data_IF_070936998625
#
_entry.id   IF_070936998625
#
_cell.length_a   1.000
_cell.length_b   1.000
_cell.length_c   1.000
_cell.angle_alpha   90.00
_cell.angle_beta   90.00
_cell.angle_gamma   90.00
#
_symmetry.space_group_name_H-M   'P 1'
#
loop_
_entity.id
_entity.type
_entity.pdbx_description
1 polymer ?
#
# COMPACT_ATOMS: atom_id res chain seq x y z
N UNK A 1 -19.19 52.25 32.49
CA UNK A 1 -18.95 51.86 30.98
C UNK A 1 -18.65 52.27 30.20
N UNK A 2 -17.91 51.66 29.04
CA UNK A 2 -16.64 51.15 28.32
C UNK A 2 -15.71 52.36 28.50
N UNK A 3 -14.28 51.55 28.30
CA UNK A 3 -13.13 51.11 28.43
C UNK A 3 -12.56 51.45 26.59
N UNK A 4 -11.10 50.98 26.49
CA UNK A 4 -10.84 50.93 24.93
C UNK A 4 -9.18 51.08 25.06
N UNK A 5 -8.44 50.93 25.49
CA UNK A 5 -6.91 50.82 25.22
C UNK A 5 -6.08 49.74 24.35
N UNK A 6 -5.47 50.41 23.72
CA UNK A 6 -4.34 49.33 22.99
C UNK A 6 -4.05 48.74 21.50
N UNK A 7 -3.41 49.52 21.47
CA UNK A 7 -2.52 49.12 20.06
C UNK A 7 -2.16 47.46 20.18
N UNK A 8 -1.95 46.70 19.05
CA UNK A 8 -0.70 45.97 17.99
C UNK A 8 -1.73 44.92 17.13
N UNK A 9 -1.49 45.26 15.77
CA UNK A 9 -1.39 44.90 14.77
C UNK A 9 -0.29 43.79 14.34
N UNK A 10 -0.48 42.70 15.01
CA UNK A 10 0.53 41.25 14.94
C UNK A 10 0.78 40.76 13.45
N UNK A 11 1.72 40.51 13.10
CA UNK A 11 2.43 39.86 11.61
C UNK A 11 1.49 38.42 11.70
N UNK A 12 0.49 37.84 10.51
CA UNK A 12 0.42 36.40 10.30
C UNK A 12 1.90 35.47 9.52
N UNK A 13 2.92 35.66 10.22
CA UNK A 13 3.83 35.23 9.64
C UNK A 13 3.33 33.17 9.28
N UNK A 14 3.08 33.16 8.47
CA UNK A 14 2.95 31.89 7.31
C UNK A 14 4.40 31.18 7.74
N UNK A 15 3.64 30.29 9.03
CA UNK A 15 4.75 29.19 9.38
C UNK A 15 5.17 28.37 8.48
N UNK A 16 5.94 28.37 7.45
CA UNK A 16 6.49 27.15 6.77
C UNK A 16 7.08 26.33 7.61
N UNK A 17 6.19 24.89 8.06
CA UNK A 17 6.75 23.90 8.94
C UNK A 17 8.21 23.36 7.77
N UNK A 18 9.53 23.76 8.85
CA UNK A 18 10.50 22.91 8.19
C UNK A 18 10.62 21.51 7.63
N UNK A 19 10.51 21.32 6.38
CA UNK A 19 10.76 20.14 5.94
C UNK A 19 11.46 19.06 6.67
N UNK A 20 11.06 17.79 7.63
CA UNK A 20 11.94 17.17 7.82
C UNK A 20 13.50 17.00 7.87
N UNK A 21 14.73 17.15 8.67
CA UNK A 21 16.13 16.79 8.04
C UNK A 21 16.46 15.77 8.40
N UNK A 22 15.48 14.35 8.46
CA UNK A 22 15.60 13.39 8.40
C UNK A 22 15.02 12.92 6.81
N UNK A 23 15.53 12.44 5.93
CA UNK A 23 15.34 11.60 4.69
C UNK A 23 14.14 10.83 4.66
N UNK A 24 14.46 9.74 5.45
CA UNK A 24 13.23 9.16 5.44
C UNK A 24 11.97 9.80 5.70
N UNK A 25 11.71 10.73 6.57
CA UNK A 25 10.62 11.43 7.10
C UNK A 25 9.95 12.44 5.44
N UNK A 26 11.24 13.07 5.12
CA UNK A 26 10.79 13.29 3.79
C UNK A 26 10.60 12.94 2.46
N UNK A 27 10.89 11.57 2.45
CA UNK A 27 10.23 10.77 1.10
C UNK A 27 9.13 10.42 1.64
N UNK A 28 8.48 9.80 3.35
CA UNK A 28 7.13 9.12 3.57
C UNK A 28 5.76 10.63 3.33
N UNK A 29 7.11 11.67 3.72
CA UNK A 29 5.88 13.03 3.56
C UNK A 29 5.54 13.42 1.64
N UNK A 30 6.90 12.93 1.32
CA UNK A 30 6.45 12.96 -0.27
C UNK A 30 5.52 12.06 -1.07
N UNK A 31 5.92 10.30 -1.00
CA UNK A 31 4.87 9.46 -1.14
C UNK A 31 3.30 10.38 -0.87
N UNK A 32 3.16 10.65 0.50
CA UNK A 32 2.00 10.72 1.03
C UNK A 32 1.22 11.82 -0.01
N UNK A 33 2.19 13.42 0.00
CA UNK A 33 1.96 14.47 -0.85
C UNK A 33 1.16 13.64 -2.29
N UNK A 34 2.09 13.09 -3.06
CA UNK A 34 1.72 12.71 -4.12
C UNK A 34 0.51 11.87 -4.10
N UNK A 35 0.53 10.74 -3.10
CA UNK A 35 -0.72 10.02 -3.55
C UNK A 35 -2.12 10.97 -2.78
N UNK A 36 -2.39 11.62 -1.90
CA UNK A 36 -3.30 12.90 -1.90
C UNK A 36 -3.43 13.41 -3.19
N UNK A 37 -2.53 13.43 -4.01
CA UNK A 37 -3.35 13.75 -5.76
C UNK A 37 -4.64 12.94 -5.86
N UNK A 38 -4.72 11.69 -5.59
CA UNK A 38 -5.55 10.91 -6.21
C UNK A 38 -6.82 11.13 -6.26
N UNK A 39 -7.86 11.55 -7.07
CA UNK A 39 -8.85 12.12 -7.31
C UNK A 39 -9.92 11.16 -6.16
N UNK A 40 -9.67 9.27 -6.83
CA UNK A 40 -10.34 8.50 -6.22
C UNK A 40 -10.32 8.87 -4.80
N UNK A 41 -12.05 8.45 -4.10
CA UNK A 41 -11.90 8.74 -2.48
C UNK A 41 -12.53 7.19 -2.33
N UNK A 42 -11.84 6.68 -1.16
CA UNK A 42 -12.65 5.98 -0.01
C UNK A 42 -13.05 6.17 1.45
N UNK A 43 -14.34 5.80 1.71
CA UNK A 43 -14.43 6.21 3.54
C UNK A 43 -13.51 5.11 4.44
N UNK A 44 -13.09 5.84 5.57
CA UNK A 44 -12.76 5.10 6.05
C UNK A 44 -12.93 5.53 7.24
N UNK A 45 -13.47 4.45 9.02
CA UNK A 45 -14.05 5.24 10.28
C UNK A 45 -14.56 6.33 10.18
N UNK A 46 -15.84 7.03 8.94
CA UNK A 46 -16.22 8.33 9.15
C UNK A 46 -15.13 9.02 8.83
N UNK A 47 -14.00 8.90 8.01
CA UNK A 47 -13.11 9.93 7.33
C UNK A 47 -13.24 9.26 5.59
N UNK A 48 -13.13 10.47 4.32
CA UNK A 48 -12.88 10.15 3.15
C UNK A 48 -11.49 10.51 2.81
N UNK A 49 -10.38 9.02 2.19
CA UNK A 49 -9.64 9.52 1.95
C UNK A 49 -9.09 9.42 0.33
N UNK A 50 -8.27 9.97 -0.08
CA UNK A 50 -7.78 9.68 -1.40
C UNK A 50 -7.22 8.00 -1.40
N UNK A 51 -7.67 7.30 -2.51
CA UNK A 51 -7.51 6.07 -2.03
C UNK A 51 -6.11 5.61 -2.01
N UNK A 52 -5.06 5.63 -2.60
CA UNK A 52 -3.80 5.22 -2.82
C UNK A 52 -3.08 5.78 -1.52
N UNK A 53 -3.53 7.33 -0.70
CA UNK A 53 -2.91 7.34 -0.07
C UNK A 53 -3.53 6.44 1.30
N UNK A 54 -4.80 6.09 1.67
CA UNK A 54 -5.09 5.19 2.79
C UNK A 54 -4.62 3.59 2.37
N UNK A 55 -4.36 3.76 1.03
CA UNK A 55 -3.73 2.04 0.74
C UNK A 55 -1.77 2.04 1.46
N UNK A 56 -1.53 3.41 1.11
CA UNK A 56 0.08 3.14 1.58
C UNK A 56 -0.16 3.49 2.95
N UNK A 57 -1.01 3.82 3.92
CA UNK A 57 -1.25 3.91 5.29
C UNK A 57 -1.41 2.84 5.65
N UNK A 58 -2.34 2.48 4.86
CA UNK A 58 -2.76 0.17 5.12
C UNK A 58 -1.24 -0.39 5.46
N UNK A 59 -0.76 -0.31 4.17
CA UNK A 59 0.41 -1.05 4.49
C UNK A 59 1.40 -0.83 5.18
N UNK A 60 1.76 0.52 5.53
CA UNK A 60 2.86 0.80 6.55
C UNK A 60 2.10 -0.04 8.09
N UNK A 61 0.99 0.13 8.05
CA UNK A 61 0.28 -0.36 9.58
C UNK A 61 0.37 -1.94 9.44
N UNK A 62 -0.06 -2.37 8.44
CA UNK A 62 0.38 -4.29 8.42
C UNK A 62 1.20 -4.33 8.28
N UNK A 63 2.52 -3.83 7.79
CA UNK A 63 3.95 -3.70 8.05
C UNK A 63 4.61 -4.04 9.31
N UNK A 64 4.12 -2.97 10.03
CA UNK A 64 5.00 -2.34 11.39
C UNK A 64 4.43 -3.70 12.31
N UNK A 65 2.80 -4.57 11.98
CA UNK A 65 2.50 -5.57 12.98
C UNK A 65 3.21 -6.62 12.47
N UNK A 66 3.28 -6.62 11.16
CA UNK A 66 4.16 -8.21 10.49
C UNK A 66 5.70 -8.22 10.89
N UNK A 67 6.50 -7.19 10.57
CA UNK A 67 7.83 -7.28 10.55
C UNK A 67 8.20 -5.92 11.38
N UNK A 68 7.88 -5.96 12.69
CA UNK A 68 8.47 -4.28 13.14
C UNK A 68 9.99 -4.02 12.83
N UNK A 69 10.78 -5.24 12.76
CA UNK A 69 12.49 -5.20 12.25
C UNK A 69 12.25 -4.62 10.57
N UNK A 70 11.45 -4.69 10.63
CA UNK A 70 11.92 -3.96 8.93
C UNK A 70 12.49 -3.24 8.45
N UNK A 71 13.47 -3.35 7.86
CA UNK A 71 14.55 -1.84 7.19
C UNK A 71 13.53 -0.38 6.77
N UNK A 72 14.39 0.31 6.62
CA UNK A 72 13.93 1.66 6.22
C UNK A 72 13.98 1.57 4.77
N UNK A 73 14.12 1.09 3.94
CA UNK A 73 13.98 0.59 2.53
C UNK A 73 13.09 -0.17 2.29
N UNK A 74 12.57 -1.21 3.21
CA UNK A 74 11.01 -2.07 3.03
C UNK A 74 10.41 -1.32 3.41
N UNK A 75 10.29 -0.50 4.77
CA UNK A 75 8.81 0.77 4.90
C UNK A 75 8.65 1.26 4.04
N UNK A 76 9.60 2.31 3.30
CA UNK A 76 9.68 2.74 2.29
C UNK A 76 8.92 2.56 0.91
N UNK A 77 9.50 1.19 0.65
CA UNK A 77 8.40 0.29 -0.36
C UNK A 77 6.98 0.08 -0.40
N UNK A 78 7.09 -0.18 1.23
CA UNK A 78 5.28 -0.37 1.44
C UNK A 78 4.56 0.52 1.37
N UNK A 79 4.96 1.90 2.01
CA UNK A 79 4.41 2.92 1.67
C UNK A 79 4.10 3.61 0.40
N UNK A 80 4.71 3.51 -0.21
CA UNK A 80 4.89 4.03 -1.66
C UNK A 80 4.65 2.62 -3.10
N UNK A 81 4.06 1.47 -2.49
CA UNK A 81 3.83 0.29 -3.10
C UNK A 81 2.61 0.15 -4.12
N UNK A 82 2.29 1.28 -4.00
CA UNK A 82 1.16 2.00 -5.14
C UNK A 82 1.33 3.47 -5.64
N UNK A 83 2.69 4.59 -5.57
CA UNK A 83 2.41 6.00 -5.39
C UNK A 83 2.00 5.95 -6.79
N UNK A 84 1.04 7.15 -7.12
CA UNK A 84 0.35 7.67 -8.28
C UNK A 84 -0.40 6.93 -9.14
N UNK A 85 -0.83 5.66 -8.83
CA UNK A 85 -1.29 4.14 -9.39
C UNK A 85 -2.48 4.78 -10.33
N UNK A 86 -3.05 5.49 -9.59
CA UNK A 86 -4.57 6.28 -10.29
C UNK A 86 -3.85 6.87 -11.72
N UNK A 87 -2.73 7.12 -11.93
CA UNK A 87 -2.63 7.61 -13.06
C UNK A 87 -2.04 6.83 -14.43
N UNK A 88 -2.54 5.29 -14.39
CA UNK A 88 -2.32 4.35 -15.06
C UNK A 88 -3.60 3.24 -14.63
N UNK A 89 -4.53 3.92 -15.04
CA UNK A 89 -5.87 3.37 -15.16
C UNK A 89 -5.85 2.18 -15.44
N UNK A 90 -6.65 0.87 -14.65
CA UNK A 90 -6.96 -0.45 -15.34
C UNK A 90 -7.51 -0.08 -16.86
N UNK A 91 -8.76 0.74 -16.72
CA UNK A 91 -9.43 0.90 -17.63
C UNK A 91 -8.73 1.02 -19.07
N UNK A 92 -7.37 1.46 -19.23
CA UNK A 92 -6.66 2.24 -20.35
C UNK A 92 -6.42 0.65 -21.13
N UNK A 93 -6.65 -0.57 -21.06
CA UNK A 93 -5.95 -1.88 -21.09
C UNK A 93 -7.28 -2.68 -21.76
N UNK A 94 -6.78 -3.37 -22.31
CA UNK A 94 -8.32 -4.29 -22.88
C UNK A 94 -8.46 -5.59 -21.34
N UNK A 95 -9.79 -5.47 -21.54
CA UNK A 95 -10.34 -6.56 -20.32
C UNK A 95 -10.03 -7.99 -20.48
N UNK A 96 -9.18 -8.73 -20.62
CA UNK A 96 -8.48 -9.60 -21.31
C UNK A 96 -7.77 -9.95 -19.85
N UNK A 97 -7.20 -10.78 -19.73
CA UNK A 97 -6.01 -11.56 -18.77
C UNK A 97 -4.92 -10.75 -19.25
N UNK A 98 -4.39 -11.03 -20.54
CA UNK A 98 -3.16 -10.35 -21.30
C UNK A 98 -3.36 -8.86 -20.98
N UNK A 99 -4.03 -8.23 -21.38
CA UNK A 99 -4.25 -6.49 -20.75
C UNK A 99 -4.02 -6.20 -19.16
N UNK A 100 -4.24 -7.52 -18.52
CA UNK A 100 -4.36 -7.03 -17.27
C UNK A 100 -2.70 -7.31 -16.80
N UNK A 101 -2.13 -8.44 -17.07
CA UNK A 101 -1.32 -8.43 -17.08
C UNK A 101 -0.02 -7.69 -17.58
N UNK A 102 -0.15 -7.28 -18.60
CA UNK A 102 0.73 -5.98 -19.19
C UNK A 102 0.14 -4.68 -18.13
N UNK A 103 -0.62 -4.27 -17.88
CA UNK A 103 -1.22 -3.27 -16.84
C UNK A 103 -0.10 -3.59 -15.53
N UNK A 104 -0.36 -4.69 -14.78
CA UNK A 104 0.56 -5.24 -13.98
C UNK A 104 1.67 -4.70 -13.75
N UNK A 105 2.00 -5.21 -15.01
CA UNK A 105 4.37 -5.39 -15.22
C UNK A 105 4.25 -3.87 -15.71
N UNK A 106 3.41 -3.14 -16.20
CA UNK A 106 3.76 -1.19 -16.12
C UNK A 106 4.04 -1.16 -14.87
N UNK A 107 2.57 -1.16 -13.65
CA UNK A 107 2.82 -0.14 -12.31
C UNK A 107 4.08 -1.20 -11.66
N UNK A 108 4.08 -1.87 -12.15
CA UNK A 108 5.77 -2.57 -11.23
C UNK A 108 6.75 -1.67 -11.50
N UNK A 109 6.91 -1.23 -13.02
CA UNK A 109 8.49 -0.31 -13.20
C UNK A 109 7.86 1.26 -12.76
N UNK A 110 6.61 1.51 -13.03
CA UNK A 110 6.34 3.01 -12.60
C UNK A 110 6.33 3.64 -11.46
N UNK A 111 6.19 2.43 -10.43
CA UNK A 111 6.18 2.73 -8.84
C UNK A 111 7.00 2.75 -8.46
N UNK A 112 8.41 2.05 -9.17
CA UNK A 112 10.07 1.89 -8.49
C UNK A 112 10.32 3.06 -9.57
N UNK A 113 9.99 3.64 -10.71
CA UNK A 113 10.45 5.22 -10.69
C UNK A 113 9.85 6.51 -10.41
N UNK A 114 8.63 5.95 -9.78
CA UNK A 114 8.53 7.22 -9.04
C UNK A 114 8.84 7.49 -7.58
N UNK A 115 9.09 6.30 -6.79
CA UNK A 115 9.63 6.30 -5.48
C UNK A 115 11.25 6.73 -5.45
N UNK A 116 12.02 6.12 -6.63
CA UNK A 116 12.93 6.85 -6.69
C UNK A 116 13.28 7.91 -7.10
N UNK A 117 13.08 8.33 -7.68
CA UNK A 117 12.92 9.85 -8.17
C UNK A 117 12.81 10.93 -6.39
N UNK A 118 11.53 10.29 -5.88
CA UNK A 118 11.68 11.11 -4.64
C UNK A 118 12.65 10.69 -3.85
N UNK A 119 13.12 9.72 -3.53
CA UNK A 119 14.23 8.65 -2.74
C UNK A 119 15.44 9.70 -3.40
N UNK A 120 15.82 10.12 -4.53
CA UNK A 120 17.12 10.47 -4.69
C UNK A 120 16.94 11.87 -4.45
N UNK A 121 15.90 13.22 -4.71
CA UNK A 121 15.62 14.25 -3.90
C UNK A 121 15.79 14.24 -2.48
N UNK A 122 15.16 13.03 -1.70
CA UNK A 122 15.56 13.15 -0.18
C UNK A 122 17.09 12.51 -0.23
N UNK A 123 18.00 12.77 -1.60
CA UNK A 123 19.30 12.32 -1.46
C UNK A 123 19.93 10.44 -0.59
N UNK A 124 18.88 9.87 -0.98
CA UNK A 124 19.31 8.72 -1.34
C UNK A 124 20.43 7.62 -2.29
N UNK A 125 21.37 6.87 -1.84
CA UNK A 125 22.10 6.85 -3.09
C UNK A 125 21.45 5.98 -3.76
N UNK A 126 22.56 5.62 -5.55
CA UNK A 126 21.59 5.05 -6.29
C UNK A 126 21.30 3.24 -6.19
N UNK A 127 22.11 2.80 -5.11
CA UNK A 127 22.14 1.48 -4.32
C UNK A 127 20.77 1.10 -3.58
N UNK A 128 20.40 1.93 -2.55
CA UNK A 128 19.53 2.23 -2.08
C UNK A 128 18.05 2.41 -3.29
N UNK A 129 18.23 3.20 -4.28
CA UNK A 129 17.07 3.44 -4.87
C UNK A 129 16.97 2.04 -5.86
N UNK A 130 18.21 1.49 -5.94
CA UNK A 130 18.19 -0.09 -7.10
C UNK A 130 16.86 -1.14 -6.25
N UNK A 131 17.59 -1.21 -4.84
CA UNK A 131 16.66 -2.09 -3.99
C UNK A 131 15.66 -1.89 -3.61
N UNK A 132 15.22 -0.55 -3.95
CA UNK A 132 13.15 0.03 -3.61
C UNK A 132 12.84 -0.87 -4.80
N UNK A 133 13.76 -0.25 -6.09
CA UNK A 133 12.80 -1.25 -7.37
C UNK A 133 12.60 -2.32 -7.76
N UNK A 134 13.63 -3.14 -6.48
CA UNK A 134 13.55 -4.80 -6.50
C UNK A 134 12.22 -4.91 -6.36
N UNK A 135 12.43 -4.22 -4.74
CA UNK A 135 11.08 -4.68 -3.99
C UNK A 135 9.96 -4.70 -4.66
N UNK A 136 9.68 -3.04 -5.19
CA UNK A 136 8.39 -3.04 -5.76
C UNK A 136 8.30 -4.07 -7.32
N UNK A 137 9.20 -4.48 -8.01
CA UNK A 137 8.85 -5.27 -8.94
C UNK A 137 8.44 -6.59 -9.01
N UNK A 138 7.98 -7.39 -7.41
CA UNK A 138 7.47 -8.39 -7.35
C UNK A 138 8.02 -9.61 -8.32
N UNK A 139 9.48 -9.55 -8.33
CA UNK A 139 9.98 -10.39 -9.21
C UNK A 139 10.85 -11.83 -8.24
N UNK A 140 11.29 -11.58 -6.76
CA UNK A 140 12.10 -12.23 -5.98
C UNK A 140 11.65 -12.76 -4.63
N UNK A 141 10.15 -13.29 -5.13
CA UNK A 141 9.54 -13.65 -4.15
C UNK A 141 10.21 -14.90 -3.82
N UNK A 142 9.80 -15.16 -2.41
CA UNK A 142 10.46 -16.57 -1.55
C UNK A 142 12.13 -16.93 -1.48
N UNK A 143 12.92 -16.05 -2.70
CA UNK A 143 14.58 -15.53 -2.57
C UNK A 143 14.94 -14.66 -1.89
N UNK A 144 14.13 -13.49 -1.58
CA UNK A 144 14.43 -12.60 -1.04
C UNK A 144 13.43 -12.34 0.25
N UNK A 145 14.29 -12.12 1.51
CA UNK A 145 13.01 -12.02 3.05
C UNK A 145 11.72 -10.76 3.14
N UNK A 146 12.71 -9.41 2.16
CA UNK A 146 12.11 -8.26 2.16
C UNK A 146 10.83 -8.45 0.77
N UNK A 147 11.58 -8.76 0.27
CA UNK A 147 10.34 -8.76 -1.00
C UNK A 147 9.26 -10.09 -0.76
N UNK A 148 9.61 -10.87 0.28
CA UNK A 148 8.59 -11.86 1.22
C UNK A 148 7.78 -11.00 1.14
N UNK A 149 8.42 -10.23 2.62
CA UNK A 149 7.23 -9.49 3.48
C UNK A 149 6.62 -8.53 3.01
N UNK A 150 7.21 -7.92 2.01
CA UNK A 150 6.16 -6.66 1.59
C UNK A 150 4.95 -7.43 0.15
N UNK A 151 4.91 -8.51 -0.02
CA UNK A 151 3.97 -9.55 -0.56
C UNK A 151 3.17 -9.72 0.31
N UNK A 152 3.39 -10.06 1.97
CA UNK A 152 2.66 -10.47 2.83
C UNK A 152 2.15 -10.00 3.22
N UNK A 153 2.70 -8.63 3.06
CA UNK A 153 1.32 -7.24 3.98
C UNK A 153 0.97 -6.85 2.87
N UNK A 154 0.86 -7.12 1.51
CA UNK A 154 -0.17 -7.12 0.42
C UNK A 154 -1.46 -8.15 0.13
N UNK A 155 -0.94 -9.03 0.70
CA UNK A 155 -1.73 -10.08 1.10
C UNK A 155 -2.99 -9.64 1.92
N UNK A 156 -1.89 -9.50 3.06
CA UNK A 156 -3.07 -9.47 4.29
C UNK A 156 -3.83 -8.42 4.13
N UNK A 157 -3.75 -6.97 3.86
CA UNK A 157 -4.24 -5.77 3.56
C UNK A 157 -5.24 -5.71 2.66
N UNK A 158 -4.80 -6.97 1.28
CA UNK A 158 -5.86 -7.37 0.66
C UNK A 158 -6.72 -8.05 1.25
N UNK A 159 -6.76 -8.88 2.13
CA UNK A 159 -7.59 -9.79 2.71
C UNK A 159 -8.54 -8.64 4.06
N UNK A 160 -7.69 -8.28 4.14
CA UNK A 160 -8.46 -7.42 5.33
C UNK A 160 -9.18 -6.08 4.92
N UNK A 161 -8.69 -5.54 4.07
CA UNK A 161 -9.41 -4.42 3.99
C UNK A 161 -10.39 -4.52 2.50
N UNK A 162 -9.70 -4.73 2.01
CA UNK A 162 -10.19 -5.15 -0.04
C UNK A 162 -11.08 -6.11 -0.49
N UNK A 163 -10.92 -7.30 0.18
CA UNK A 163 -11.15 -8.65 -0.47
C UNK A 163 -13.04 -8.61 -0.42
N UNK A 164 -13.55 -7.95 0.72
CA UNK A 164 -15.19 -8.23 0.67
C UNK A 164 -15.71 -7.05 0.10
N UNK A 165 -15.32 -5.99 -0.39
CA UNK A 165 -15.87 -5.13 -0.95
C UNK A 165 -15.49 -5.83 -3.07
N UNK A 166 -14.26 -6.81 -3.47
CA UNK A 166 -13.87 -7.04 -4.26
C UNK A 166 -14.76 -8.37 -4.55
N UNK A 167 -15.25 -9.01 -3.47
CA UNK A 167 -15.76 -10.12 -3.80
C UNK A 167 -17.73 -10.22 -3.48
N UNK A 168 -18.25 -8.85 -3.09
CA UNK A 168 -19.72 -8.66 -4.40
C UNK A 168 -19.62 -8.72 -5.48
N UNK A 169 -20.70 -9.29 -5.84
CA UNK A 169 -21.47 -9.50 -7.05
C UNK A 169 -19.87 -10.64 -8.48
N UNK A 170 -19.13 -11.35 -7.14
CA UNK A 170 -18.59 -12.55 -7.68
C UNK A 170 -18.72 -13.58 -7.37
N UNK A 171 -18.77 -14.95 -8.56
CA UNK A 171 -19.26 -16.48 -8.15
C UNK A 171 -18.23 -16.60 -7.17
N UNK A 172 -18.84 -17.77 -6.22
CA UNK A 172 -18.19 -18.58 -4.89
C UNK A 172 -16.66 -18.86 -5.39
N UNK A 173 -16.96 -19.91 -6.83
CA UNK A 173 -15.80 -20.50 -7.43
C UNK A 173 -14.47 -19.74 -7.68
N UNK A 174 -14.86 -18.74 -8.65
CA UNK A 174 -13.97 -17.35 -8.62
C UNK A 174 -13.52 -16.79 -7.51
N UNK A 175 -14.06 -16.84 -6.01
CA UNK A 175 -13.31 -16.03 -5.43
C UNK A 175 -12.38 -16.96 -3.94
N UNK A 176 -13.01 -18.47 -4.77
CA UNK A 176 -12.08 -19.60 -3.88
C UNK A 176 -10.71 -19.81 -4.63
N UNK A 177 -10.76 -19.31 -5.91
CA UNK A 177 -9.40 -19.47 -6.85
C UNK A 177 -8.27 -18.35 -6.77
N UNK A 178 -8.73 -17.02 -6.18
CA UNK A 178 -8.22 -15.73 -5.65
C UNK A 178 -7.87 -16.47 -4.76
N UNK A 179 -8.77 -16.21 -3.23
CA UNK A 179 -7.88 -16.88 -1.76
C UNK A 179 -6.86 -17.74 -2.08
N UNK A 180 -6.80 -18.46 -3.00
CA UNK A 180 -6.04 -19.92 -3.02
C UNK A 180 -4.90 -19.17 -3.73
N UNK A 181 -4.89 -18.55 -4.93
CA UNK A 181 -3.77 -17.38 -5.27
C UNK A 181 -2.97 -16.47 -4.49
N UNK A 182 -4.01 -15.74 -3.68
CA UNK A 182 -2.99 -15.04 -2.36
C UNK A 182 -2.30 -15.88 -1.40
N UNK A 183 -3.18 -16.96 -0.76
CA UNK A 183 -2.30 -17.89 0.00
C UNK A 183 -1.22 -18.35 -0.56
N UNK A 184 -0.73 -18.79 -2.04
CA UNK A 184 0.23 -19.43 -2.20
C UNK A 184 1.17 -18.83 -2.82
N UNK A 185 0.99 -17.31 -2.45
CA UNK A 185 2.28 -16.64 -2.21
C UNK A 185 2.94 -15.89 -0.94
N UNK A 186 1.79 -16.54 0.11
CA UNK A 186 2.42 -15.98 1.21
C UNK A 186 3.02 -16.81 2.09
N UNK A 187 4.34 -16.32 2.96
CA UNK A 187 4.88 -17.26 3.58
C UNK A 187 3.85 -17.65 4.63
N UNK A 188 4.27 -18.50 5.55
CA UNK A 188 3.70 -19.47 6.75
C UNK A 188 3.41 -18.46 7.74
N UNK A 189 4.37 -17.81 8.46
CA UNK A 189 3.99 -16.43 9.32
C UNK A 189 2.32 -15.24 8.58
N UNK A 190 2.64 -14.68 7.86
CA UNK A 190 1.75 -14.70 6.95
C UNK A 190 -0.08 -15.29 7.00
N UNK A 191 0.44 -16.51 6.67
CA UNK A 191 -0.78 -17.33 6.88
C UNK A 191 -1.55 -17.35 8.68
N UNK A 192 -0.59 -17.53 9.10
CA UNK A 192 -0.63 -17.26 10.85
C UNK A 192 -1.30 -15.72 10.84
N UNK A 193 -0.85 -15.24 10.49
CA UNK A 193 -1.74 -14.05 10.73
C UNK A 193 -3.39 -13.73 9.88
N UNK A 194 -2.92 -14.37 8.84
CA UNK A 194 -4.26 -14.07 7.91
C UNK A 194 -5.38 -14.94 8.42
N UNK A 195 -5.28 -16.18 9.30
CA UNK A 195 -6.09 -16.92 10.16
C UNK A 195 -6.94 -16.17 11.11
N UNK A 196 -5.96 -15.27 11.93
CA UNK A 196 -6.43 -14.31 12.62
C UNK A 196 -7.36 -12.89 12.31
N UNK A 197 -7.40 -12.72 11.16
CA UNK A 197 -8.51 -11.38 10.48
C UNK A 197 -9.87 -12.07 10.74
N UNK A 198 -10.54 -11.21 11.28
CA UNK A 198 -12.07 -11.54 11.15
C UNK A 198 -12.51 -10.73 9.68
N UNK A 199 -12.79 -11.75 9.19
CA UNK A 199 -13.38 -11.56 8.05
C UNK A 199 -14.79 -12.05 7.98
N UNK A 200 -15.68 -10.79 6.84
CA UNK A 200 -17.73 -10.82 7.69
C UNK A 200 -17.84 -12.50 7.26
N UNK A 201 -18.49 -12.66 7.70
CA UNK A 201 -19.04 -14.16 7.67
C UNK A 201 -19.00 -15.21 6.56
N UNK A 202 -19.95 -14.43 5.17
CA UNK A 202 -19.84 -15.15 4.02
C UNK A 202 -18.46 -14.86 3.37
N UNK A 203 -17.27 -14.18 4.20
CA UNK A 203 -16.03 -14.57 3.51
C UNK A 203 -15.26 -15.24 3.98
N UNK A 204 -15.35 -15.38 5.53
CA UNK A 204 -14.53 -16.33 6.20
C UNK A 204 -15.17 -17.40 5.99
N UNK A 205 -16.39 -17.92 5.47
CA UNK A 205 -16.44 -19.41 4.51
C UNK A 205 -15.75 -19.62 3.61
N UNK A 206 -16.02 -18.61 2.54
CA UNK A 206 -15.04 -18.78 1.10
C UNK A 206 -13.65 -19.25 1.89
N UNK A 207 -12.78 -18.07 2.56
CA UNK A 207 -11.60 -18.60 2.86
C UNK A 207 -11.31 -19.84 3.72
N UNK A 208 -12.22 -20.54 4.58
CA UNK A 208 -12.01 -21.99 5.05
C UNK A 208 -12.18 -22.68 4.58
N UNK A 209 -13.41 -22.78 2.92
CA UNK A 209 -13.36 -23.59 1.78
C UNK A 209 -12.20 -23.79 0.90
N UNK A 210 -11.41 -22.67 1.32
CA UNK A 210 -10.38 -22.52 -0.02
C UNK A 210 -9.25 -23.10 0.89
N UNK A 211 -8.64 -23.29 1.93
CA UNK A 211 -7.88 -24.26 2.78
C UNK A 211 -8.11 -25.23 2.63
N UNK A 212 -9.15 -25.97 3.54
CA UNK A 212 -9.76 -26.97 3.45
C UNK A 212 -9.22 -28.05 2.52
N UNK A 213 -9.71 -28.19 0.94
CA UNK A 213 -9.63 -28.04 -0.42
C UNK A 213 -8.20 -28.42 -0.62
N UNK A 214 -6.99 -27.94 -0.04
CA UNK A 214 -5.49 -27.81 -0.28
C UNK A 214 -5.20 -28.86 0.65
N UNK A 215 -5.31 -28.95 1.77
CA UNK A 215 -4.66 -29.76 2.64
C UNK A 215 -4.86 -31.75 2.15
N UNK A 216 -5.06 -31.96 1.22
CA UNK A 216 -5.19 -33.12 0.92
C UNK A 216 -4.16 -33.19 -0.20
#
# INVERSE_FOLDING_TARGET
>A
MPAGDTMRGSLWSVELHPMSSDPFKRVVQAIDAANAQDPNREDWQGTSYPKELLYGLRMSECLERLCPTASELLRLAARGQHIRRWEIPRSDYPATREGYLRWRTRLYGFHGDQLGLIMAGAGYDEDSIRRVKRLLSKRDLRSDPESQALEDTACLVFLEYYFAPFAAGQDESKLIDIVRKTWRKMSDVARLRAVELTLPGPFGAVVAKALDAGMS
#
